data_IF_855270529497
#
_entry.id   IF_855270529497
#
_cell.length_a   1.000
_cell.length_b   1.000
_cell.length_c   1.000
_cell.angle_alpha   90.00
_cell.angle_beta   90.00
_cell.angle_gamma   90.00
#
_symmetry.space_group_name_H-M   'P 1'
#
loop_
_entity.id
_entity.type
_entity.pdbx_description
1 polymer ?
#
# COMPACT_ATOMS: atom_id res chain seq x y z
N UNK A 1 -7.42 -1.38 -9.26
CA UNK A 1 -6.98 -1.58 -7.65
C UNK A 1 -5.61 -1.16 -7.93
N UNK A 2 -4.78 0.18 -7.73
CA UNK A 2 -3.64 0.03 -7.17
C UNK A 2 -3.07 -0.27 -5.97
N UNK A 3 -1.84 -0.83 -5.56
CA UNK A 3 -1.27 -0.60 -3.99
C UNK A 3 0.46 -0.21 -4.18
N UNK A 4 0.51 0.66 -3.37
CA UNK A 4 1.59 1.04 -3.14
C UNK A 4 2.41 1.27 -2.31
N UNK A 5 3.89 0.77 -1.99
CA UNK A 5 4.37 1.30 -0.57
C UNK A 5 4.19 2.55 -0.27
N UNK A 6 3.75 2.95 1.35
CA UNK A 6 4.05 4.71 1.71
C UNK A 6 4.44 4.07 3.04
N UNK A 7 4.82 5.33 3.79
CA UNK A 7 5.05 5.48 4.89
C UNK A 7 4.50 6.41 5.60
N UNK A 8 3.13 6.84 5.12
CA UNK A 8 2.55 8.17 5.36
C UNK A 8 0.80 7.55 5.57
N UNK A 9 0.81 7.49 7.33
CA UNK A 9 -0.24 7.54 7.64
C UNK A 9 -0.26 6.34 9.02
N UNK A 10 -1.12 5.58 9.37
CA UNK A 10 -1.68 4.48 10.77
C UNK A 10 -2.49 3.37 9.72
N UNK A 11 -1.68 2.36 10.19
CA UNK A 11 -2.93 1.11 9.86
C UNK A 11 -4.34 1.39 10.33
N UNK A 12 -5.03 1.25 9.57
CA UNK A 12 -6.40 1.22 9.64
C UNK A 12 -7.18 0.26 10.70
N UNK A 13 -6.40 -1.27 10.93
CA UNK A 13 -6.30 -1.64 11.85
C UNK A 13 -5.74 -1.75 13.38
N UNK A 14 -4.63 -1.66 13.82
CA UNK A 14 -3.85 -1.30 14.50
C UNK A 14 -3.67 0.30 15.22
N UNK A 15 -2.84 0.48 13.95
CA UNK A 15 -2.68 2.40 14.59
C UNK A 15 -0.82 2.48 14.38
N UNK A 16 -0.35 1.23 13.86
CA UNK A 16 0.73 1.07 13.91
C UNK A 16 1.32 2.33 12.56
N UNK A 17 2.49 2.42 12.48
CA UNK A 17 2.96 3.54 11.07
C UNK A 17 2.66 2.70 9.68
N UNK A 18 1.84 3.09 8.81
CA UNK A 18 1.10 2.71 7.60
C UNK A 18 2.76 2.10 6.75
N UNK A 19 3.10 0.89 6.14
CA UNK A 19 3.52 0.42 5.35
C UNK A 19 3.43 0.50 3.41
N UNK A 20 1.76 0.22 3.57
CA UNK A 20 1.36 -0.05 2.55
C UNK A 20 -0.08 0.75 2.01
N UNK A 21 -0.24 1.40 1.18
CA UNK A 21 -1.45 1.61 0.72
C UNK A 21 -2.35 1.15 -0.43
N UNK A 22 -3.22 0.93 -0.52
CA UNK A 22 -4.12 0.24 -1.17
C UNK A 22 -4.95 1.38 -1.55
N UNK A 23 -5.01 2.02 -3.19
CA UNK A 23 -5.33 2.69 -4.05
C UNK A 23 -6.67 1.73 -4.15
N UNK A 24 -8.06 2.29 -3.88
CA UNK A 24 -9.20 2.09 -4.51
C UNK A 24 -9.76 3.05 -5.62
N UNK A 25 -10.35 2.64 -6.78
CA UNK A 25 -10.87 3.48 -7.46
C UNK A 25 -12.47 4.06 -7.00
N UNK A 26 -12.74 5.35 -6.54
CA UNK A 26 -13.53 6.15 -5.99
C UNK A 26 -13.29 6.84 -4.58
N UNK A 27 -11.74 7.49 -4.43
CA UNK A 27 -11.27 8.29 -3.51
C UNK A 27 -10.97 7.14 -2.33
N UNK A 28 -11.43 6.10 -2.06
CA UNK A 28 -10.91 4.97 -0.95
C UNK A 28 -9.11 4.73 -0.73
N UNK A 29 -8.69 5.24 0.11
CA UNK A 29 -7.37 4.22 0.37
C UNK A 29 -7.51 3.62 2.10
N UNK A 30 -7.05 2.32 1.58
CA UNK A 30 -6.81 1.73 2.91
C UNK A 30 -4.87 1.59 3.19
N UNK A 31 -4.91 1.56 4.31
CA UNK A 31 -3.68 1.42 4.78
C UNK A 31 -3.12 0.68 5.73
N UNK A 32 -2.32 -0.14 5.69
CA UNK A 32 -1.73 -1.16 6.28
C UNK A 32 -0.82 -1.33 6.80
N UNK A 33 -0.21 -1.61 8.08
CA UNK A 33 1.03 -1.90 8.51
C UNK A 33 1.90 -3.36 7.70
N UNK A 34 3.31 -3.78 8.49
CA UNK A 34 3.54 -4.60 7.50
C UNK A 34 3.13 -5.84 8.17
N UNK A 35 2.73 -5.96 9.43
CA UNK A 35 1.84 -7.03 9.82
C UNK A 35 -0.10 -7.39 9.46
N UNK A 36 -0.32 -6.34 9.24
CA UNK A 36 -1.78 -6.36 9.02
C UNK A 36 -2.16 -6.56 7.59
N UNK A 37 -0.98 -6.74 6.40
CA UNK A 37 -0.57 -6.05 4.95
C UNK A 37 -1.10 -7.34 4.38
N UNK A 38 -2.57 -7.53 4.00
CA UNK A 38 -2.86 -8.69 3.19
C UNK A 38 -2.04 -8.80 1.75
N UNK A 39 -1.50 -10.31 1.55
CA UNK A 39 -0.19 -10.86 0.45
C UNK A 39 -1.20 -10.17 -0.36
N UNK A 40 -1.73 -10.05 -1.14
CA UNK A 40 -2.77 -9.46 -2.10
C UNK A 40 -1.83 -7.78 -2.67
N UNK A 41 -2.25 -7.18 -1.12
CA UNK A 41 -1.69 -5.13 -1.67
C UNK A 41 -0.43 -5.27 -1.58
N UNK A 42 0.32 -6.48 -0.47
CA UNK A 42 1.84 -6.86 -0.68
C UNK A 42 2.34 -6.96 -2.32
N UNK A 43 1.83 -7.90 -2.76
CA UNK A 43 2.09 -7.99 -4.63
C UNK A 43 1.70 -6.89 -5.42
N UNK A 44 1.06 -6.15 -5.02
CA UNK A 44 0.65 -5.17 -5.77
C UNK A 44 1.51 -3.91 -5.34
N UNK A 45 1.90 -4.13 -4.05
CA UNK A 45 2.73 -2.25 -4.20
C UNK A 45 3.97 -2.70 -4.51
N UNK A 46 4.51 -3.82 -4.56
CA UNK A 46 6.00 -4.54 -5.20
C UNK A 46 5.81 -4.25 -6.35
N UNK A 47 4.09 -4.57 -7.01
CA UNK A 47 4.84 -4.58 -8.81
C UNK A 47 4.51 -3.18 -9.21
N UNK A 48 3.59 -2.83 -8.53
CA UNK A 48 3.63 -1.41 -8.67
C UNK A 48 5.12 -0.71 -8.55
N UNK A 49 5.60 -0.69 -7.38
CA UNK A 49 6.71 -0.10 -6.71
C UNK A 49 8.19 -0.37 -8.39
N UNK A 50 7.97 -1.66 -8.42
CA UNK A 50 8.80 -2.09 -10.08
C UNK A 50 8.79 -1.53 -11.14
N UNK A 51 7.07 -0.80 -11.25
CA UNK A 51 7.15 -0.21 -13.10
C UNK A 51 7.38 1.36 -12.46
N UNK A 52 7.57 1.41 -11.50
CA UNK A 52 7.48 2.96 -11.06
C UNK A 52 9.09 3.68 -11.32
N UNK A 53 10.59 2.42 -10.92
CA UNK A 53 11.21 2.58 -11.37
C UNK A 53 11.79 2.53 -12.70
N UNK A 54 11.26 2.05 -13.85
CA UNK A 54 11.18 1.88 -15.49
C UNK A 54 10.61 3.37 -16.16
N UNK A 55 10.24 4.57 -15.28
CA UNK A 55 9.40 5.44 -16.22
C UNK A 55 10.60 7.01 -15.67
N UNK A 56 11.60 6.53 -15.31
CA UNK A 56 12.69 7.49 -15.12
C UNK A 56 13.30 7.64 -16.18
#
# INVERSE_FOLDING_TARGET
>A
MKAVKTHVGRCDTCGEPAAYAQLLSGSRTFRFCEQHVPLQVKRQAEATAANETQKK
#
